data_IF_316867126258
#
_entry.id   IF_316867126258
#
_cell.length_a   1.000
_cell.length_b   1.000
_cell.length_c   1.000
_cell.angle_alpha   90.00
_cell.angle_beta   90.00
_cell.angle_gamma   90.00
#
_symmetry.space_group_name_H-M   'P 1'
#
loop_
_entity.id
_entity.type
_entity.pdbx_description
1 polymer ?
#
# COMPACT_ATOMS: atom_id res chain seq x y z
N UNK A 1 24.76 13.62 -12.20
CA UNK A 1 23.75 12.84 -11.10
C UNK A 1 23.26 11.75 -11.60
N UNK A 2 23.89 10.92 -12.23
CA UNK A 2 23.22 9.49 -12.36
C UNK A 2 24.52 8.70 -11.99
N UNK A 3 25.82 9.23 -12.44
CA UNK A 3 26.63 8.81 -12.08
C UNK A 3 26.45 8.23 -10.72
N UNK A 4 26.76 8.25 -9.45
CA UNK A 4 26.86 7.35 -8.52
C UNK A 4 26.06 6.71 -8.13
N UNK A 5 24.57 6.00 -9.13
CA UNK A 5 23.92 5.13 -9.18
C UNK A 5 24.59 3.73 -9.66
N UNK A 6 25.46 4.47 -10.15
CA UNK A 6 25.97 2.90 -10.98
C UNK A 6 27.09 2.31 -9.67
N UNK A 7 27.27 2.65 -8.52
CA UNK A 7 28.00 2.18 -7.72
C UNK A 7 26.77 1.25 -6.82
N UNK A 8 25.96 1.38 -7.02
CA UNK A 8 24.58 0.34 -5.99
C UNK A 8 24.89 -1.21 -6.48
N UNK A 9 25.32 -1.90 -5.69
CA UNK A 9 25.25 -3.25 -6.63
C UNK A 9 24.52 -4.37 -6.49
N UNK A 10 23.66 -4.15 -5.95
CA UNK A 10 22.89 -5.49 -6.19
C UNK A 10 21.32 -5.17 -6.20
N UNK A 11 20.85 -3.82 -6.12
CA UNK A 11 19.59 -3.65 -6.50
C UNK A 11 18.90 -1.85 -6.28
N UNK A 12 18.72 -1.59 -7.07
CA UNK A 12 17.58 -0.06 -7.17
C UNK A 12 16.57 0.28 -7.48
N UNK A 13 15.86 -0.09 -6.09
CA UNK A 13 14.22 0.11 -5.97
C UNK A 13 13.91 1.06 -5.64
N UNK A 14 13.16 2.11 -5.71
CA UNK A 14 12.68 3.67 -5.22
C UNK A 14 11.08 3.21 -5.03
N UNK A 15 11.29 3.08 -3.67
CA UNK A 15 9.29 3.39 -2.93
C UNK A 15 8.96 5.02 -3.94
N UNK A 16 7.68 4.76 -4.54
CA UNK A 16 6.91 5.99 -5.16
C UNK A 16 5.53 6.06 -4.81
N UNK A 17 5.47 7.66 -4.33
CA UNK A 17 4.08 7.32 -3.74
C UNK A 17 3.29 7.88 -4.99
N UNK A 18 1.86 8.19 -5.39
CA UNK A 18 0.83 8.30 -6.78
C UNK A 18 -0.12 8.38 -6.03
N UNK A 19 -0.58 9.95 -5.48
CA UNK A 19 -1.83 9.71 -4.76
C UNK A 19 -2.87 10.96 -5.68
N UNK A 20 -3.76 10.67 -6.23
CA UNK A 20 -5.10 11.11 -6.47
C UNK A 20 -5.83 11.60 -5.40
N UNK A 21 -5.94 13.25 -4.91
CA UNK A 21 -6.61 13.96 -3.79
C UNK A 21 -8.25 13.99 -4.11
N UNK A 22 -7.46 14.24 -5.57
CA UNK A 22 -9.21 14.80 -6.14
C UNK A 22 -10.28 13.60 -5.90
N UNK A 23 -9.87 12.43 -6.30
CA UNK A 23 -10.45 10.90 -6.20
C UNK A 23 -10.65 10.22 -5.13
N UNK A 24 -9.47 10.25 -4.46
CA UNK A 24 -9.05 9.95 -3.10
C UNK A 24 -8.72 8.19 -2.95
N UNK A 25 -7.64 8.50 -4.69
CA UNK A 25 -7.14 6.95 -4.47
C UNK A 25 -5.50 7.10 -4.13
N UNK A 26 -4.42 6.30 -3.45
CA UNK A 26 -3.63 6.22 -3.15
C UNK A 26 -3.01 5.36 -2.77
N UNK A 27 -1.56 5.04 -3.89
CA UNK A 27 -0.91 3.93 -4.03
C UNK A 27 0.74 4.28 -3.39
N UNK A 28 1.21 3.39 -3.29
CA UNK A 28 2.75 3.00 -3.16
C UNK A 28 3.42 1.62 -4.08
N UNK A 29 3.75 2.47 -4.77
CA UNK A 29 4.57 1.65 -6.04
C UNK A 29 6.03 1.43 -5.51
N UNK A 30 6.79 0.01 -5.58
CA UNK A 30 8.08 -0.02 -5.66
C UNK A 30 8.76 -0.19 -7.22
N UNK A 31 9.68 0.73 -7.92
CA UNK A 31 9.74 0.63 -9.14
C UNK A 31 11.70 0.60 -9.43
N UNK A 32 11.97 -0.38 -9.81
CA UNK A 32 13.64 -0.85 -10.07
C UNK A 32 13.87 -2.07 -10.92
N UNK A 33 15.27 -2.37 -10.18
CA UNK A 33 15.91 -3.49 -10.88
C UNK A 33 16.10 -4.44 -9.78
N UNK A 34 16.27 -5.31 -10.21
CA UNK A 34 17.20 -6.95 -9.07
C UNK A 34 18.62 -6.62 -9.70
N UNK A 35 19.13 -7.66 -8.68
CA UNK A 35 20.43 -7.96 -9.80
C UNK A 35 20.37 -8.56 -11.24
N UNK A 36 21.35 -8.88 -11.64
CA UNK A 36 20.79 -9.65 -13.14
C UNK A 36 20.00 -9.05 -13.62
N UNK A 37 19.98 -7.73 -13.95
CA UNK A 37 19.05 -7.21 -14.63
C UNK A 37 17.29 -7.36 -14.57
N UNK A 38 16.71 -8.07 -13.78
CA UNK A 38 15.57 -8.12 -13.56
C UNK A 38 14.87 -7.30 -12.81
N UNK A 39 13.55 -6.91 -13.53
CA UNK A 39 12.67 -5.67 -13.04
C UNK A 39 12.67 -5.78 -11.88
N UNK A 40 12.15 -4.96 -11.11
CA UNK A 40 10.97 -4.89 -9.98
C UNK A 40 9.99 -4.00 -9.75
N UNK A 41 9.32 -3.98 -10.32
CA UNK A 41 7.93 -2.99 -10.29
C UNK A 41 6.41 -3.57 -9.54
N UNK A 42 5.84 -3.07 -8.88
CA UNK A 42 4.49 -3.81 -8.11
C UNK A 42 4.11 -2.41 -7.52
N UNK A 43 2.77 -2.34 -6.95
CA UNK A 43 1.95 -1.79 -6.10
C UNK A 43 2.36 -2.99 -4.89
N UNK A 44 2.72 -1.88 -3.57
CA UNK A 44 3.14 -2.16 -2.01
C UNK A 44 1.69 -2.07 -1.74
N UNK A 45 1.24 -1.14 -1.89
CA UNK A 45 -0.26 -0.69 -0.76
C UNK A 45 -0.90 0.34 -1.71
N UNK A 46 -1.92 -0.42 -1.77
CA UNK A 46 -3.29 0.75 -2.73
C UNK A 46 -4.72 1.06 -1.52
N UNK A 47 -4.68 2.07 -0.87
CA UNK A 47 -6.01 2.78 -0.12
C UNK A 47 -6.44 3.33 -0.93
N UNK A 48 -7.62 3.39 -0.37
CA UNK A 48 -8.71 4.46 -1.41
C UNK A 48 -9.59 4.75 -0.32
N UNK A 49 -10.42 6.23 -0.40
CA UNK A 49 -10.70 6.94 0.78
C UNK A 49 -12.70 7.21 0.07
N UNK A 50 -13.46 6.46 0.58
CA UNK A 50 -14.88 5.79 0.36
C UNK A 50 -15.65 5.76 1.53
N UNK A 51 -16.81 6.79 1.35
CA UNK A 51 -17.71 6.78 2.25
C UNK A 51 -17.44 7.39 3.72
N UNK A 52 -16.05 7.95 4.03
CA UNK A 52 -15.54 8.81 4.65
C UNK A 52 -14.98 7.21 5.97
N UNK A 53 -14.19 6.12 5.11
CA UNK A 53 -13.79 5.16 5.79
C UNK A 53 -12.78 5.14 4.67
N UNK A 54 -11.40 4.21 5.24
CA UNK A 54 -10.17 4.14 4.65
C UNK A 54 -10.66 2.44 4.31
N UNK A 55 -10.44 2.36 2.42
CA UNK A 55 -10.67 0.81 2.16
C UNK A 55 -9.00 0.70 1.89
N UNK A 56 -8.65 -0.12 2.33
CA UNK A 56 -7.22 -1.38 2.08
C UNK A 56 -7.73 -2.20 1.02
N UNK A 57 -6.87 -1.52 -0.29
CA UNK A 57 -7.47 -2.58 -1.48
C UNK A 57 -6.13 -3.37 -1.88
N UNK A 58 -4.93 -3.22 -1.30
CA UNK A 58 -3.97 -3.96 -1.39
C UNK A 58 -2.85 -4.00 -0.05
N UNK A 59 -2.37 -4.57 -0.07
CA UNK A 59 -1.88 -4.60 1.44
C UNK A 59 -0.19 -5.56 1.49
N UNK A 60 0.54 -5.08 0.80
CA UNK A 60 1.73 -5.93 0.80
C UNK A 60 3.12 -5.79 1.93
N UNK A 61 2.27 -4.76 3.04
CA UNK A 61 3.38 -4.50 4.09
C UNK A 61 3.64 -5.90 4.95
N UNK A 62 4.63 -5.98 5.59
CA UNK A 62 4.70 -7.26 6.57
C UNK A 62 3.78 -6.93 7.76
N UNK A 63 3.77 -5.96 8.53
CA UNK A 63 3.23 -5.84 9.43
C UNK A 63 1.68 -5.75 9.26
N UNK A 64 1.39 -4.93 8.33
CA UNK A 64 0.12 -5.29 8.04
C UNK A 64 -0.44 -3.57 8.27
N UNK A 65 -0.73 -2.73 7.35
CA UNK A 65 -1.15 -1.29 7.36
C UNK A 65 -2.48 -1.16 8.22
N UNK A 66 -3.11 -1.62 8.25
CA UNK A 66 -4.63 -1.66 9.33
C UNK A 66 -3.87 -1.43 10.81
N UNK A 67 -3.03 -2.24 10.82
CA UNK A 67 -2.40 -1.75 12.55
C UNK A 67 -1.33 -0.57 12.23
N UNK A 68 -0.97 -0.22 11.37
CA UNK A 68 -0.47 1.36 11.51
C UNK A 68 -1.32 2.24 12.00
N UNK A 69 -2.05 2.00 11.13
CA UNK A 69 -3.61 3.44 11.27
C UNK A 69 -4.14 2.77 12.51
N UNK A 70 -4.30 1.92 13.15
CA UNK A 70 -4.93 1.97 14.81
C UNK A 70 -3.90 2.69 15.69
N UNK A 71 -2.73 2.10 14.82
CA UNK A 71 -1.91 3.32 16.36
C UNK A 71 -1.47 4.70 15.91
N UNK A 72 -1.94 5.05 14.48
CA UNK A 72 -1.87 6.40 14.26
C UNK A 72 -3.42 7.11 14.78
N UNK A 73 -4.48 6.66 15.25
CA UNK A 73 -5.78 6.64 15.90
C UNK A 73 -6.89 6.67 15.29
N UNK A 74 -6.88 5.78 13.72
CA UNK A 74 -7.57 5.79 13.08
C UNK A 74 -8.71 4.52 13.68
N UNK A 75 -9.94 4.56 13.79
CA UNK A 75 -11.00 4.64 14.73
C UNK A 75 -11.01 2.00 13.54
N UNK A 76 -11.40 1.44 14.43
CA UNK A 76 -11.37 0.17 13.21
C UNK A 76 -12.42 0.47 12.46
N UNK A 77 -13.67 0.84 13.05
CA UNK A 77 -14.78 0.98 12.08
C UNK A 77 -14.73 1.91 10.84
N UNK A 78 -13.49 2.34 10.80
CA UNK A 78 -13.19 3.33 9.60
C UNK A 78 -12.40 2.62 9.19
N UNK A 79 -12.13 1.39 8.63
CA UNK A 79 -11.33 0.69 8.19
C UNK A 79 -11.69 -0.43 7.55
N UNK A 80 -11.29 -0.81 6.30
CA UNK A 80 -12.24 -1.74 5.55
C UNK A 80 -11.15 -2.70 4.70
N UNK A 81 -11.59 -3.57 4.94
CA UNK A 81 -10.01 -4.89 4.36
C UNK A 81 -10.75 -5.33 2.91
N UNK A 82 -10.29 -3.58 1.96
CA UNK A 82 -11.09 -3.93 0.37
C UNK A 82 -10.90 -5.37 -0.35
N UNK A 83 -9.12 -5.81 0.10
CA UNK A 83 -8.89 -6.96 -0.40
C UNK A 83 -9.59 -7.94 -0.33
N UNK A 84 -10.43 -8.31 1.04
CA UNK A 84 -10.88 -9.36 1.14
C UNK A 84 -12.49 -9.30 1.13
N UNK A 85 -13.64 -10.59 0.43
CA UNK A 85 -14.63 -10.71 0.36
C UNK A 85 -15.30 -10.74 1.82
N UNK A 86 -16.81 -10.12 1.13
CA UNK A 86 -17.64 -9.85 2.00
C UNK A 86 -17.88 -10.33 3.27
N UNK A 87 -17.92 -11.66 3.00
CA UNK A 87 -18.17 -12.83 3.80
C UNK A 87 -16.95 -12.70 4.80
N UNK A 88 -15.66 -12.57 3.97
CA UNK A 88 -14.34 -12.20 5.23
C UNK A 88 -14.37 -11.11 6.19
N UNK A 89 -14.71 -10.08 5.53
CA UNK A 89 -14.73 -8.87 6.51
C UNK A 89 -15.95 -9.02 7.39
N UNK A 90 -17.09 -9.52 7.04
CA UNK A 90 -17.92 -9.59 8.28
C UNK A 90 -17.16 -10.14 9.55
N UNK A 91 -15.92 -11.18 9.25
CA UNK A 91 -15.60 -11.94 10.74
C UNK A 91 -14.36 -11.33 11.17
N UNK A 92 -13.79 -10.12 10.56
CA UNK A 92 -12.99 -9.50 11.11
C UNK A 92 -13.22 -7.35 12.35
N UNK A 93 -12.51 -7.53 13.11
CA UNK A 93 -13.10 -6.81 13.70
C UNK A 93 -13.33 -5.33 13.20
N UNK A 94 -12.86 -5.09 11.35
CA UNK A 94 -12.56 -4.26 10.90
C UNK A 94 -14.31 -3.93 10.23
N UNK A 95 -14.31 -2.68 9.81
CA UNK A 95 -15.79 -2.16 8.71
C UNK A 95 -16.19 -3.07 7.78
N UNK A 96 -17.24 -3.86 7.65
CA UNK A 96 -17.37 -4.57 6.32
C UNK A 96 -17.58 -3.91 5.70
N UNK A 97 -17.98 -2.20 5.28
CA UNK A 97 -18.24 -1.54 3.72
C UNK A 97 -18.95 -0.30 4.25
#
# INVERSE_FOLDING_TARGET
>A
ARANRSKQSSKEVDAQTIFDVERDHYQLVYVGWKRNDIRDYGCLLHLDIKDEKIWIQYDGTEGGIAYELLKLGVPREDIVLGFQPLRVRADTEFAVG
#
